data_IF_728343103157
#
_entry.id   IF_728343103157
#
_cell.length_a   1.000
_cell.length_b   1.000
_cell.length_c   1.000
_cell.angle_alpha   90.00
_cell.angle_beta   90.00
_cell.angle_gamma   90.00
#
_symmetry.space_group_name_H-M   'P 1'
#
loop_
_entity.id
_entity.type
_entity.pdbx_description
1 polymer ?
#
# COMPACT_ATOMS: atom_id res chain seq x y z
N UNK A 1 9.44 10.36 -16.91
CA UNK A 1 10.38 10.02 -16.63
C UNK A 1 10.65 8.95 -16.10
N UNK A 2 11.01 7.68 -16.47
CA UNK A 2 11.33 6.48 -16.01
C UNK A 2 12.43 6.20 -15.42
N UNK A 3 12.26 6.85 -13.93
CA UNK A 3 13.76 6.23 -13.08
C UNK A 3 13.64 5.55 -12.28
N UNK A 4 14.69 4.96 -12.12
CA UNK A 4 15.09 4.23 -10.88
C UNK A 4 15.82 4.80 -9.81
N UNK A 5 15.64 5.11 -8.33
CA UNK A 5 16.04 5.49 -7.26
C UNK A 5 17.18 4.63 -6.71
N UNK A 6 18.30 5.07 -6.83
CA UNK A 6 19.36 4.27 -6.16
C UNK A 6 19.47 5.07 -4.83
N UNK A 7 19.77 3.49 -4.02
CA UNK A 7 19.91 4.32 -2.67
C UNK A 7 21.52 2.98 -2.49
N UNK A 8 22.41 4.11 -1.94
CA UNK A 8 23.57 3.44 -1.46
C UNK A 8 23.82 3.31 -0.19
N UNK A 9 23.38 4.43 0.22
CA UNK A 9 23.96 4.73 1.98
C UNK A 9 22.17 4.14 2.61
N UNK A 10 22.46 3.77 4.11
CA UNK A 10 21.56 3.64 4.60
C UNK A 10 20.90 4.67 5.51
N UNK A 11 21.64 6.27 5.27
CA UNK A 11 20.88 7.10 5.47
C UNK A 11 20.25 7.65 4.06
N UNK A 12 20.20 7.53 2.90
CA UNK A 12 19.14 7.66 1.86
C UNK A 12 18.24 7.15 1.84
N UNK A 13 17.73 5.99 2.88
CA UNK A 13 16.61 5.45 3.25
C UNK A 13 15.25 6.31 3.26
N UNK A 14 15.52 7.61 3.94
CA UNK A 14 14.61 8.50 4.11
C UNK A 14 14.07 9.16 2.62
N UNK A 15 14.70 9.14 1.88
CA UNK A 15 14.08 9.58 0.78
C UNK A 15 13.12 8.91 0.00
N UNK A 16 12.75 7.84 0.37
CA UNK A 16 11.51 6.67 -0.33
C UNK A 16 10.43 7.40 0.32
N UNK A 17 10.37 8.47 1.09
CA UNK A 17 9.34 8.47 1.40
C UNK A 17 8.95 10.01 1.24
N UNK A 18 9.68 11.13 0.56
CA UNK A 18 9.33 12.44 0.01
C UNK A 18 9.46 11.90 -1.68
N UNK A 19 10.46 11.10 -1.99
CA UNK A 19 10.48 10.79 -4.00
C UNK A 19 9.76 9.54 -4.05
N UNK A 20 8.15 9.79 -4.11
CA UNK A 20 7.60 8.76 -4.82
C UNK A 20 7.48 8.97 -6.60
N UNK A 21 8.17 9.68 -7.12
CA UNK A 21 8.42 9.80 -8.53
C UNK A 21 8.71 8.98 -9.46
N UNK A 22 9.63 7.97 -8.41
CA UNK A 22 10.56 6.86 -9.53
C UNK A 22 9.84 5.52 -9.59
N UNK A 23 10.00 5.17 -10.80
CA UNK A 23 9.13 4.14 -11.08
C UNK A 23 10.01 2.63 -9.89
N UNK A 24 11.29 2.64 -9.80
CA UNK A 24 11.83 1.68 -8.77
C UNK A 24 12.31 1.78 -8.51
N UNK A 25 13.05 1.23 -7.12
CA UNK A 25 13.83 1.49 -6.06
C UNK A 25 15.43 0.48 -6.18
N UNK A 26 16.32 0.65 -6.24
CA UNK A 26 17.82 -0.29 -5.91
C UNK A 26 18.61 -0.24 -5.46
N UNK A 27 18.27 -0.81 -3.76
CA UNK A 27 18.94 -0.49 -3.04
C UNK A 27 21.09 -1.41 -3.21
N UNK A 28 21.81 -0.70 -3.23
CA UNK A 28 23.40 -1.14 -3.19
C UNK A 28 24.08 -1.11 -1.76
N UNK A 29 23.78 -1.31 -0.54
CA UNK A 29 23.66 -1.13 0.99
C UNK A 29 24.98 -1.62 1.03
N UNK A 30 26.44 -1.69 1.10
CA UNK A 30 27.50 -1.96 1.41
C UNK A 30 27.50 -2.97 2.44
N UNK A 31 26.85 -2.50 3.74
CA UNK A 31 26.35 -3.28 4.75
C UNK A 31 25.69 -4.46 4.73
N UNK A 32 25.15 -4.90 3.35
CA UNK A 32 24.30 -6.08 3.54
C UNK A 32 24.90 -6.57 2.14
N UNK A 33 24.80 -8.02 2.21
CA UNK A 33 25.29 -8.65 1.10
C UNK A 33 24.18 -8.60 -0.39
N UNK A 34 24.86 -8.88 -1.27
CA UNK A 34 24.41 -8.74 -2.82
C UNK A 34 23.10 -9.48 -2.98
N UNK A 35 22.62 -10.71 -1.90
CA UNK A 35 21.30 -11.41 -1.74
C UNK A 35 20.45 -10.82 -1.05
N UNK A 36 21.22 -10.19 0.19
CA UNK A 36 20.11 -9.04 1.28
C UNK A 36 19.98 -8.03 0.32
N UNK A 37 20.68 -7.08 -0.22
CA UNK A 37 20.18 -6.26 -1.39
C UNK A 37 19.27 -6.59 -2.21
N UNK A 38 19.57 -7.55 -2.98
CA UNK A 38 18.25 -8.31 -3.95
C UNK A 38 16.68 -8.45 -3.02
N UNK A 39 17.34 -9.14 -2.18
CA UNK A 39 15.56 -9.60 -1.26
C UNK A 39 14.95 -8.45 -1.19
N UNK A 40 15.89 -6.98 -0.17
CA UNK A 40 15.20 -6.35 0.08
C UNK A 40 14.36 -5.49 -1.10
N UNK A 41 15.35 -4.78 -1.85
CA UNK A 41 14.88 -4.14 -3.28
C UNK A 41 13.90 -4.69 -3.59
N UNK A 42 13.45 -5.98 -3.63
CA UNK A 42 12.33 -7.17 -4.05
C UNK A 42 11.24 -6.50 -3.42
N UNK A 43 11.44 -6.69 -2.32
CA UNK A 43 10.18 -6.46 -1.00
C UNK A 43 9.61 -4.85 -0.94
N UNK A 44 10.40 -4.12 -0.75
CA UNK A 44 10.47 -2.30 -0.88
C UNK A 44 10.07 -1.99 -1.95
N UNK A 45 10.36 -2.09 -3.28
CA UNK A 45 9.48 -2.12 -4.75
C UNK A 45 8.09 -2.56 -4.77
N UNK A 46 8.02 -3.92 -4.07
CA UNK A 46 6.48 -4.25 -3.90
C UNK A 46 5.63 -3.35 -3.19
N UNK A 47 5.74 -2.70 -1.78
CA UNK A 47 5.48 -1.55 -0.98
C UNK A 47 5.21 -0.08 -1.61
N UNK A 48 6.94 0.40 -2.31
CA UNK A 48 6.73 1.62 -2.82
C UNK A 48 5.73 1.47 -3.78
N UNK A 49 5.31 0.83 -4.79
CA UNK A 49 4.14 0.91 -5.99
C UNK A 49 2.97 0.81 -5.34
N UNK A 50 2.61 0.29 -4.07
CA UNK A 50 1.22 0.42 -3.75
C UNK A 50 0.36 1.67 -3.66
N UNK A 51 -0.60 1.85 -5.00
CA UNK A 51 -1.50 3.17 -4.91
C UNK A 51 -2.90 2.99 -3.90
N UNK A 52 -2.88 1.90 -3.52
CA UNK A 52 -4.24 1.94 -2.81
C UNK A 52 -5.61 0.85 -3.22
N UNK A 53 -5.04 0.41 -4.56
CA UNK A 53 -6.28 -0.02 -5.62
C UNK A 53 -6.76 -1.10 -5.20
N UNK A 54 -6.33 -2.22 -4.68
CA UNK A 54 -6.20 -3.19 -4.19
C UNK A 54 -7.55 -3.16 -2.94
N UNK A 55 -7.08 -2.14 -2.08
CA UNK A 55 -7.92 -1.81 -0.63
C UNK A 55 -9.34 -1.01 -1.45
N UNK A 56 -8.77 -0.22 -1.94
CA UNK A 56 -10.41 0.23 -2.41
C UNK A 56 -11.26 -0.72 -3.40
N UNK A 57 -10.92 -1.50 -4.00
CA UNK A 57 -11.60 -2.62 -4.48
C UNK A 57 -12.72 -3.61 -3.74
N UNK A 58 -11.62 -4.08 -2.55
CA UNK A 58 -11.89 -4.29 -1.77
C UNK A 58 -13.44 -3.60 -1.03
N UNK A 59 -12.73 -2.78 -0.33
CA UNK A 59 -14.03 -1.93 0.23
C UNK A 59 -15.17 -1.32 -1.49
N UNK A 60 -15.08 -1.19 -2.06
CA UNK A 60 -16.01 -1.13 -3.32
C UNK A 60 -17.01 -2.60 -3.49
N UNK A 61 -16.60 -3.72 -3.36
CA UNK A 61 -16.83 -4.72 -3.16
C UNK A 61 -17.62 -4.87 -1.77
N UNK A 62 -17.16 -4.76 -0.57
CA UNK A 62 -18.31 -4.86 0.27
C UNK A 62 -19.52 -4.42 0.60
N UNK A 63 -18.95 -2.85 -0.03
CA UNK A 63 -20.34 -2.01 -0.09
C UNK A 63 -21.23 -2.03 -0.92
N UNK A 64 -20.91 -2.92 -2.05
CA UNK A 64 -21.78 -3.65 -2.89
C UNK A 64 -22.42 -4.75 -2.55
N UNK A 65 -22.12 -5.76 -1.96
CA UNK A 65 -22.60 -6.78 -0.78
C UNK A 65 -23.22 -6.31 0.04
N UNK A 66 -23.19 -5.55 0.79
CA UNK A 66 -23.81 -4.95 1.98
C UNK A 66 -25.01 -4.17 1.67
N UNK A 67 -25.07 -3.09 0.62
CA UNK A 67 -26.16 -2.62 -0.25
C UNK A 67 -26.88 -3.77 -0.65
N UNK A 68 -26.37 -4.87 -1.49
CA UNK A 68 -27.19 -5.60 -2.04
C UNK A 68 -28.09 -6.33 -0.11
N UNK A 69 -27.44 -6.84 0.23
CA UNK A 69 -28.03 -7.34 1.63
C UNK A 69 -28.84 -6.40 1.94
N UNK A 70 -29.28 -5.18 2.32
CA UNK A 70 -30.02 -4.10 2.40
C UNK A 70 -31.24 -4.29 1.13
N UNK A 71 -31.21 -4.20 0.30
CA UNK A 71 -32.39 -3.67 -0.70
C UNK A 71 -32.87 -5.67 -0.38
N UNK A 72 -32.31 -6.37 -0.32
CA UNK A 72 -32.83 -7.79 -0.61
C UNK A 72 -34.02 -7.56 0.86
N UNK A 73 -33.29 -7.13 1.99
CA UNK A 73 -34.06 -7.41 3.04
C UNK A 73 -35.42 -6.02 3.35
N UNK A 74 -35.37 -5.35 2.14
CA UNK A 74 -36.31 -4.45 1.79
C UNK A 74 -37.83 -4.76 0.96
N UNK A 75 -37.06 -5.84 0.25
CA UNK A 75 -37.79 -6.69 -0.55
C UNK A 75 -38.42 -7.81 -0.42
N UNK A 76 -38.14 -8.62 0.51
CA UNK A 76 -38.77 -9.67 1.86
C UNK A 76 -39.63 -8.82 2.30
N UNK A 77 -39.50 -7.28 2.86
CA UNK A 77 -41.12 -6.82 3.99
C UNK A 77 -41.88 -6.36 2.66
N UNK A 78 -42.09 -6.44 1.77
CA UNK A 78 -43.10 -6.20 0.51
C UNK A 78 -43.17 -4.57 0.68
N UNK A 79 -41.39 -4.08 1.06
CA UNK A 79 -41.79 -2.81 0.58
C UNK A 79 -41.42 -2.53 -1.00
N UNK A 80 -42.13 -1.40 -1.82
CA UNK A 80 -41.44 -1.04 -2.91
C UNK A 80 -40.17 -0.45 -2.70
N UNK A 81 -39.53 -0.49 -3.30
CA UNK A 81 -38.08 -0.28 -3.25
C UNK A 81 -37.76 1.70 -4.62
N UNK A 82 -37.76 2.39 -4.48
CA UNK A 82 -37.39 3.39 -5.30
C UNK A 82 -36.20 3.49 -5.68
N UNK A 83 -36.35 3.46 -7.02
CA UNK A 83 -35.08 4.06 -8.36
C UNK A 83 -33.58 4.36 -7.33
N UNK A 84 -34.37 5.57 -6.33
CA UNK A 84 -33.12 6.63 -6.11
C UNK A 84 -32.62 5.70 -4.56
N UNK A 85 -32.59 4.55 -4.88
CA UNK A 85 -31.63 3.91 -3.28
C UNK A 85 -31.03 3.16 -4.27
N UNK A 86 -31.16 2.54 -5.45
CA UNK A 86 -29.55 2.50 -6.17
C UNK A 86 -28.77 3.24 -7.23
N UNK A 87 -29.20 4.48 -7.21
CA UNK A 87 -28.65 5.83 -6.66
C UNK A 87 -27.55 6.30 -5.46
N UNK A 88 -28.29 6.24 -5.07
CA UNK A 88 -27.81 6.44 -3.62
C UNK A 88 -26.54 5.04 -3.19
N UNK A 89 -26.86 3.64 -3.57
CA UNK A 89 -25.93 2.39 -3.56
C UNK A 89 -24.97 2.88 -4.26
N UNK A 90 -24.78 3.16 -5.33
CA UNK A 90 -23.56 3.50 -6.71
C UNK A 90 -23.11 5.10 -5.89
N UNK A 91 -23.78 5.89 -5.80
CA UNK A 91 -22.80 6.79 -5.05
C UNK A 91 -21.95 6.57 -3.47
N UNK A 92 -22.63 5.67 -2.62
CA UNK A 92 -22.17 4.98 -1.61
C UNK A 92 -20.83 4.27 -1.67
N UNK A 93 -21.19 3.44 -2.73
CA UNK A 93 -19.86 2.72 -3.40
C UNK A 93 -18.84 3.34 -4.25
N UNK A 94 -18.86 4.32 -5.17
CA UNK A 94 -17.87 5.28 -5.24
C UNK A 94 -17.09 5.86 -4.57
N UNK A 95 -17.84 6.26 -3.26
CA UNK A 95 -17.38 7.04 -1.84
C UNK A 95 -16.39 6.01 -0.97
N UNK A 96 -17.35 4.76 -0.81
CA UNK A 96 -16.37 3.93 -0.32
C UNK A 96 -15.29 3.53 -0.91
N UNK A 97 -15.33 3.55 -2.79
CA UNK A 97 -13.75 3.19 -3.07
C UNK A 97 -12.65 4.27 -3.17
N UNK A 98 -12.95 5.40 -2.86
CA UNK A 98 -12.11 6.68 -2.73
C UNK A 98 -11.81 6.34 -1.46
N UNK A 99 -12.70 6.18 -0.29
CA UNK A 99 -11.89 6.18 1.32
C UNK A 99 -10.93 4.60 1.26
N UNK A 100 -11.28 3.35 0.54
CA UNK A 100 -10.43 2.63 1.03
C UNK A 100 -8.97 2.54 -0.32
N UNK A 101 -9.32 3.94 -0.79
CA UNK A 101 -7.81 4.09 -2.24
C UNK A 101 -7.05 4.61 -1.02
N UNK A 102 -7.45 5.91 0.41
CA UNK A 102 -7.06 6.20 1.10
C UNK A 102 -6.02 5.93 1.93
N UNK A 103 -7.39 4.62 2.68
CA UNK A 103 -6.69 3.59 4.11
C UNK A 103 -5.74 2.40 3.23
N UNK A 104 -5.69 2.51 1.99
CA UNK A 104 -4.40 1.58 1.46
C UNK A 104 -3.28 2.28 1.28
N UNK A 105 -3.21 3.40 0.88
CA UNK A 105 -2.28 4.72 0.71
C UNK A 105 -1.93 4.90 2.17
N UNK A 106 -2.37 4.74 3.63
CA UNK A 106 -2.09 4.86 4.29
C UNK A 106 -1.31 3.50 5.01
N UNK A 107 -1.49 2.30 4.89
CA UNK A 107 -0.96 1.45 4.93
C UNK A 107 0.42 1.05 4.28
N UNK A 108 0.26 1.33 3.01
CA UNK A 108 1.20 1.11 2.13
C UNK A 108 2.49 2.16 2.69
N UNK A 109 2.06 3.23 3.34
CA UNK A 109 3.37 4.10 4.10
C UNK A 109 3.72 3.61 5.16
N UNK A 110 2.94 2.98 6.50
CA UNK A 110 3.27 2.01 7.26
C UNK A 110 4.27 1.25 6.84
N UNK A 111 3.55 0.29 6.24
CA UNK A 111 4.61 -0.37 5.59
C UNK A 111 6.09 -0.86 5.04
N UNK A 112 5.72 0.34 4.26
CA UNK A 112 7.31 1.24 3.94
C UNK A 112 7.83 1.17 5.09
N UNK A 113 7.56 2.17 5.87
CA UNK A 113 8.33 3.09 6.86
C UNK A 113 9.25 1.48 8.12
N UNK A 114 8.20 0.64 8.05
CA UNK A 114 8.68 -0.33 9.00
C UNK A 114 9.60 -1.31 8.42
N UNK A 115 9.48 -1.07 6.77
CA UNK A 115 10.58 -2.05 6.36
C UNK A 115 11.53 -0.98 6.12
N UNK A 116 11.79 -0.07 5.92
CA UNK A 116 12.85 0.48 6.26
C UNK A 116 13.60 1.21 7.33
N UNK A 117 12.59 0.90 8.44
CA UNK A 117 13.40 0.43 10.00
C UNK A 117 14.32 -1.07 9.49
N UNK A 118 13.19 -1.50 9.26
CA UNK A 118 14.15 -3.05 9.17
C UNK A 118 15.66 -3.35 8.55
N UNK A 119 15.60 -2.45 7.54
CA UNK A 119 16.89 -2.34 6.78
C UNK A 119 17.81 -1.91 7.94
N UNK A 120 17.89 -0.73 8.04
CA UNK A 120 18.70 0.11 8.99
C UNK A 120 18.70 -0.67 10.30
N UNK A 121 18.37 -1.57 10.90
CA UNK A 121 18.68 -2.29 12.51
C UNK A 121 19.55 -3.19 11.29
N UNK A 122 18.95 -4.06 10.20
CA UNK A 122 20.08 -5.19 9.73
C UNK A 122 21.28 -4.44 9.46
N UNK A 123 21.28 -3.65 8.68
CA UNK A 123 22.86 -2.82 8.06
C UNK A 123 23.28 -2.59 9.17
N UNK A 124 22.96 -2.19 10.29
CA UNK A 124 23.59 -1.45 11.98
C UNK A 124 24.30 -3.29 12.31
N UNK A 125 22.94 -4.06 12.70
CA UNK A 125 23.51 -5.20 13.18
C UNK A 125 24.51 -6.11 12.42
N UNK A 126 24.83 -5.77 10.95
CA UNK A 126 26.29 -6.52 10.31
C UNK A 126 27.42 -5.40 10.59
N UNK A 127 27.08 -4.30 10.17
CA UNK A 127 28.60 -3.67 11.30
C UNK A 127 29.14 -3.38 12.02
N UNK A 128 27.76 -4.21 13.17
CA UNK A 128 28.56 -4.24 14.30
C UNK A 128 29.81 -5.85 14.83
N UNK A 129 28.54 -6.79 14.09
CA UNK A 129 29.55 -7.89 13.75
C UNK A 129 30.45 -8.04 12.44
N UNK A 130 30.99 -7.09 11.79
CA UNK A 130 32.01 -6.92 11.01
C UNK A 130 33.26 -6.47 11.91
N UNK A 131 32.84 -5.94 13.12
CA UNK A 131 33.78 -5.11 14.15
C UNK A 131 34.75 -5.82 14.97
N UNK A 132 33.80 -6.85 15.47
CA UNK A 132 34.43 -7.67 16.60
C UNK A 132 34.97 -8.63 15.84
#
# INVERSE_FOLDING_TARGET
>A
MEGTLYISRVSELHLLRSNRKYQKVELHLPSLSNTGNRQWTHKLNKQYRTDGYETAKYFAITSLIIGFVIILGILLTNYTVPFSYFIYLAIIVIAMGFIGRQIGIVISNIKLDETISKIQSQAHNQRLSSKG
#
